data_IF_470900440333
#
_entry.id   IF_470900440333
#
_cell.length_a   1.000
_cell.length_b   1.000
_cell.length_c   1.000
_cell.angle_alpha   90.00
_cell.angle_beta   90.00
_cell.angle_gamma   90.00
#
_symmetry.space_group_name_H-M   'P 1'
#
loop_
_entity.id
_entity.type
_entity.pdbx_description
1 polymer ?
#
# COMPACT_ATOMS: atom_id res chain seq x y z
N UNK A 1 7.51 -16.59 -20.19
CA UNK A 1 6.47 -17.14 -18.73
C UNK A 1 7.29 -16.59 -17.99
N UNK A 2 8.37 -16.91 -16.91
CA UNK A 2 9.01 -17.16 -15.65
C UNK A 2 9.21 -15.78 -15.51
N UNK A 3 9.65 -14.76 -16.78
CA UNK A 3 9.88 -13.58 -16.71
C UNK A 3 8.59 -12.72 -16.06
N UNK A 4 7.39 -13.42 -16.99
CA UNK A 4 6.32 -12.75 -16.21
C UNK A 4 5.73 -12.78 -14.93
N UNK A 5 5.95 -14.21 -14.88
CA UNK A 5 5.60 -14.14 -13.31
C UNK A 5 6.50 -13.88 -12.23
N UNK A 6 7.45 -13.59 -12.39
CA UNK A 6 8.26 -12.83 -11.36
C UNK A 6 7.82 -11.30 -11.20
N UNK A 7 7.29 -10.74 -12.56
CA UNK A 7 6.92 -9.17 -12.31
C UNK A 7 5.61 -9.02 -11.72
N UNK A 8 4.94 -10.40 -11.13
CA UNK A 8 3.78 -10.33 -10.94
C UNK A 8 3.71 -10.15 -9.55
N UNK A 9 2.73 -8.90 -8.56
CA UNK A 9 2.69 -8.60 -7.79
C UNK A 9 2.00 -9.73 -6.63
N UNK A 10 1.55 -9.56 -5.56
CA UNK A 10 1.66 -10.39 -4.10
C UNK A 10 0.41 -10.85 -4.57
N UNK A 11 -1.03 -9.64 -4.95
CA UNK A 11 -2.58 -9.78 -5.36
C UNK A 11 -2.51 -10.59 -6.67
N UNK A 12 -1.48 -10.76 -7.81
CA UNK A 12 -1.37 -11.13 -8.93
C UNK A 12 -1.74 -10.20 -10.09
N UNK A 13 -1.64 -9.19 -9.49
CA UNK A 13 -1.69 -7.61 -10.74
C UNK A 13 -0.24 -7.43 -10.97
N UNK A 14 0.27 -6.28 -12.16
CA UNK A 14 1.44 -5.89 -12.48
C UNK A 14 1.52 -4.15 -12.30
N UNK A 15 2.16 -3.82 -12.23
CA UNK A 15 2.51 -2.13 -12.22
C UNK A 15 1.25 -1.36 -12.88
N UNK A 16 0.37 -1.86 -13.32
CA UNK A 16 -0.72 -0.96 -13.72
C UNK A 16 -1.30 -1.34 -14.35
N UNK A 17 -2.83 -0.93 -15.16
CA UNK A 17 -4.07 -1.19 -14.76
C UNK A 17 -3.36 -2.31 -16.71
N UNK A 18 -2.87 -1.05 -17.62
CA UNK A 18 -2.21 -1.57 -18.66
C UNK A 18 -1.43 -2.57 -19.09
N UNK A 19 -0.31 -2.51 -18.09
CA UNK A 19 0.53 -4.09 -18.22
C UNK A 19 -0.55 -4.79 -17.65
N UNK A 20 -0.99 -5.04 -16.83
CA UNK A 20 -2.18 -6.24 -16.41
C UNK A 20 -2.81 -7.06 -17.90
N UNK A 21 -3.70 -5.83 -18.66
CA UNK A 21 -4.23 -6.23 -19.84
C UNK A 21 -3.34 -6.58 -20.83
N UNK A 22 -2.18 -6.09 -20.90
CA UNK A 22 -0.80 -6.72 -21.78
C UNK A 22 -0.54 -8.01 -21.82
N UNK A 23 -0.60 -8.13 -20.42
CA UNK A 23 0.24 -9.36 -19.34
C UNK A 23 -0.54 -10.72 -20.19
N UNK A 24 -2.36 -10.24 -19.73
CA UNK A 24 -3.26 -11.17 -19.52
C UNK A 24 -3.90 -11.58 -20.76
N UNK A 25 -3.31 -10.50 -22.21
CA UNK A 25 -3.44 -10.91 -23.36
C UNK A 25 -2.34 -11.93 -24.09
N UNK A 26 -0.99 -11.54 -23.50
CA UNK A 26 0.06 -12.54 -23.76
C UNK A 26 -0.11 -13.94 -23.03
N UNK A 27 -0.50 -14.17 -21.78
CA UNK A 27 -1.43 -15.06 -20.90
C UNK A 27 -1.76 -15.82 -21.98
N UNK A 28 -3.06 -15.14 -22.46
CA UNK A 28 -4.41 -16.18 -23.27
C UNK A 28 -3.79 -16.71 -24.59
N UNK A 29 -2.48 -15.63 -24.98
CA UNK A 29 -2.53 -16.22 -26.43
C UNK A 29 -1.44 -17.94 -26.15
N UNK A 30 -0.72 -17.78 -25.08
CA UNK A 30 0.23 -18.43 -24.87
C UNK A 30 -0.83 -19.68 -24.23
N UNK A 31 -1.41 -19.72 -23.93
CA UNK A 31 -2.54 -20.55 -23.24
C UNK A 31 -3.11 -21.42 -24.24
N UNK A 32 -3.92 -20.58 -25.29
CA UNK A 32 -4.04 -20.96 -26.37
C UNK A 32 -3.40 -22.14 -27.70
N UNK A 33 -1.70 -21.27 -27.24
CA UNK A 33 -1.25 -21.99 -28.33
C UNK A 33 -0.11 -23.82 -27.63
N UNK A 34 -0.22 -23.69 -26.10
CA UNK A 34 0.27 -24.59 -25.02
C UNK A 34 -1.37 -25.25 -24.83
N UNK A 35 -1.79 -25.25 -25.27
CA UNK A 35 -3.38 -25.75 -25.26
C UNK A 35 -3.09 -27.24 -25.03
N UNK A 36 -2.35 -28.26 -23.70
CA UNK A 36 -2.49 -29.56 -23.28
C UNK A 36 -3.55 -30.07 -24.20
N UNK A 37 -3.31 -30.88 -25.22
CA UNK A 37 -4.57 -32.28 -25.67
C UNK A 37 -5.31 -32.52 -24.21
N UNK A 38 -5.95 -33.51 -24.42
CA UNK A 38 -6.61 -34.22 -23.58
C UNK A 38 -6.05 -35.00 -22.78
N UNK A 39 -4.93 -34.16 -22.32
CA UNK A 39 -3.84 -35.14 -21.02
C UNK A 39 -4.42 -34.92 -20.17
N UNK A 40 -5.12 -35.70 -19.48
CA UNK A 40 -4.96 -35.09 -17.98
C UNK A 40 -3.51 -35.39 -17.10
N UNK A 41 -3.42 -34.53 -16.50
CA UNK A 41 -2.48 -33.96 -15.36
C UNK A 41 -2.95 -33.51 -14.24
N UNK A 42 -2.07 -34.27 -13.46
CA UNK A 42 -2.26 -34.19 -11.69
C UNK A 42 -1.19 -33.64 -10.89
N UNK A 43 -1.49 -32.76 -10.21
CA UNK A 43 -0.72 -31.74 -9.59
C UNK A 43 -0.49 -32.21 -8.20
N UNK A 44 -0.19 -32.88 -7.68
CA UNK A 44 0.24 -33.39 -5.90
C UNK A 44 0.75 -32.47 -5.22
N UNK A 45 0.68 -32.11 -3.93
CA UNK A 45 0.97 -31.28 -2.71
C UNK A 45 1.29 -32.70 -2.03
N UNK A 46 2.19 -33.29 -1.19
CA UNK A 46 3.00 -34.10 -0.61
C UNK A 46 2.99 -33.76 1.00
N UNK A 47 3.75 -32.22 0.81
CA UNK A 47 4.18 -31.43 2.41
C UNK A 47 3.19 -30.56 2.67
N UNK A 48 3.29 -29.55 3.44
CA UNK A 48 2.83 -30.22 4.50
C UNK A 48 1.52 -31.21 4.82
N UNK A 49 0.80 -31.45 3.64
CA UNK A 49 -0.80 -32.03 3.93
C UNK A 49 -0.28 -32.53 2.39
N UNK A 50 -1.70 -33.26 2.05
CA UNK A 50 -1.45 -34.24 1.04
C UNK A 50 -2.75 -33.62 0.21
N UNK A 51 -2.68 -32.97 -1.25
CA UNK A 51 -3.35 -32.15 -2.06
C UNK A 51 -3.46 -32.96 -3.32
N UNK A 52 -4.80 -32.59 -4.15
CA UNK A 52 -4.52 -32.96 -4.98
C UNK A 52 -5.38 -32.15 -6.50
N UNK A 53 -4.65 -31.88 -7.16
CA UNK A 53 -5.46 -30.78 -8.39
C UNK A 53 -5.61 -31.65 -9.32
N UNK A 54 -6.70 -31.56 -10.22
CA UNK A 54 -6.55 -31.79 -11.71
C UNK A 54 -6.69 -30.85 -12.40
N UNK A 55 -5.62 -30.95 -13.38
CA UNK A 55 -5.71 -30.15 -14.72
C UNK A 55 -6.18 -31.00 -15.98
N UNK A 56 -7.05 -30.88 -16.36
CA UNK A 56 -7.56 -32.04 -17.30
C UNK A 56 -8.43 -30.80 -18.25
N UNK A 57 -8.63 -30.66 -19.42
CA UNK A 57 -9.70 -29.90 -20.37
C UNK A 57 -10.38 -28.90 -19.90
N UNK A 58 -11.51 -28.50 -19.29
CA UNK A 58 -12.49 -27.41 -18.90
C UNK A 58 -11.55 -26.94 -17.57
N UNK A 59 -11.21 -27.87 -16.66
CA UNK A 59 -10.38 -27.42 -15.41
C UNK A 59 -8.42 -26.45 -15.43
N UNK A 60 -8.09 -27.59 -17.30
CA UNK A 60 -6.90 -26.91 -16.99
C UNK A 60 -6.77 -24.98 -16.70
N UNK A 61 -7.68 -24.42 -16.72
CA UNK A 61 -7.25 -22.66 -17.10
C UNK A 61 -8.26 -22.32 -15.54
N UNK A 62 -8.69 -23.02 -14.56
CA UNK A 62 -9.48 -22.74 -13.66
C UNK A 62 -8.11 -22.63 -12.75
N UNK A 63 -8.05 -21.43 -11.67
CA UNK A 63 -7.49 -21.39 -10.49
C UNK A 63 -8.20 -21.90 -9.20
N UNK A 64 -7.30 -23.00 -9.11
CA UNK A 64 -7.98 -24.03 -7.95
C UNK A 64 -6.66 -23.36 -6.54
N UNK A 65 -7.20 -23.16 -5.46
CA UNK A 65 -6.41 -22.85 -4.52
C UNK A 65 -6.66 -23.86 -3.39
N UNK A 66 -5.86 -23.87 -2.45
CA UNK A 66 -5.59 -24.29 -0.99
C UNK A 66 -4.81 -23.39 0.03
N UNK A 67 -5.70 -24.14 1.03
CA UNK A 67 -5.07 -23.40 2.76
C UNK A 67 -3.79 -24.51 3.12
N UNK A 68 -2.51 -23.47 3.29
CA UNK A 68 -1.59 -24.72 3.79
C UNK A 68 -1.60 -24.70 5.84
N UNK A 69 -1.14 -24.89 6.25
CA UNK A 69 -0.84 -24.58 7.92
C UNK A 69 -0.12 -23.53 8.13
N UNK A 70 -0.54 -22.87 8.93
CA UNK A 70 -0.08 -21.14 9.03
C UNK A 70 1.91 -21.82 9.37
N UNK A 71 2.25 -22.91 10.27
CA UNK A 71 3.89 -23.28 10.29
C UNK A 71 4.19 -23.96 9.03
N UNK A 72 3.96 -23.86 8.16
CA UNK A 72 4.72 -24.25 6.89
C UNK A 72 5.38 -23.95 6.12
N UNK A 73 6.70 -24.42 6.17
CA UNK A 73 8.48 -23.80 6.20
C UNK A 73 8.58 -24.74 4.27
N UNK A 74 8.06 -25.68 3.86
CA UNK A 74 8.52 -25.95 2.82
C UNK A 74 7.15 -26.64 2.13
N UNK A 75 6.69 -26.58 1.10
CA UNK A 75 5.64 -27.05 0.31
C UNK A 75 6.27 -28.20 -0.85
N UNK A 76 6.31 -29.27 -0.93
CA UNK A 76 6.44 -30.60 -2.04
C UNK A 76 6.06 -30.70 -3.04
N UNK A 77 5.78 -30.34 -4.27
CA UNK A 77 4.77 -30.29 -5.48
C UNK A 77 5.73 -31.36 -6.43
N UNK A 78 4.67 -32.18 -6.74
CA UNK A 78 4.98 -33.18 -8.03
C UNK A 78 4.14 -33.12 -9.25
N UNK A 79 4.50 -32.78 -10.31
CA UNK A 79 3.18 -32.68 -11.58
C UNK A 79 3.62 -34.05 -12.22
N UNK A 80 2.38 -34.64 -12.43
CA UNK A 80 2.18 -36.19 -12.82
C UNK A 80 1.38 -36.12 -14.27
N UNK A 81 1.76 -36.57 -15.27
CA UNK A 81 0.93 -36.13 -16.75
C UNK A 81 1.33 -36.49 -17.87
N UNK A 82 1.16 -36.17 -19.00
CA UNK A 82 2.01 -36.24 -20.73
C UNK A 82 3.09 -35.33 -20.60
N UNK A 83 3.78 -35.76 -21.33
CA UNK A 83 4.82 -34.94 -22.05
C UNK A 83 5.13 -33.55 -22.31
N UNK A 84 4.02 -33.28 -22.19
CA UNK A 84 3.57 -31.89 -22.12
C UNK A 84 2.97 -30.71 -21.84
N UNK A 85 2.75 -31.43 -20.07
CA UNK A 85 2.07 -30.96 -18.87
C UNK A 85 2.69 -29.62 -18.26
N UNK A 86 2.02 -28.58 -18.07
CA UNK A 86 2.61 -27.07 -17.51
C UNK A 86 1.96 -26.61 -16.49
N UNK A 87 2.18 -26.52 -15.48
CA UNK A 87 1.42 -25.90 -14.20
C UNK A 87 2.52 -24.74 -13.92
N UNK A 88 1.59 -23.96 -13.11
CA UNK A 88 2.18 -22.60 -12.85
C UNK A 88 1.28 -22.98 -11.17
N UNK A 89 2.45 -22.68 -9.77
CA UNK A 89 2.23 -22.99 -8.59
C UNK A 89 2.68 -21.45 -7.80
N UNK A 90 1.75 -21.15 -7.22
CA UNK A 90 1.96 -19.77 -6.34
C UNK A 90 1.73 -20.20 -5.59
N UNK A 91 2.55 -20.03 -4.26
CA UNK A 91 2.48 -19.99 -2.66
C UNK A 91 2.58 -18.33 -2.10
N UNK A 92 1.53 -18.13 -1.49
CA UNK A 92 1.41 -17.44 -1.00
C UNK A 92 1.22 -17.20 0.47
N UNK A 93 1.85 -16.36 1.41
CA UNK A 93 2.24 -16.21 3.04
C UNK A 93 2.43 -14.67 3.12
N UNK A 94 0.98 -14.71 4.19
CA UNK A 94 1.29 -13.24 4.32
C UNK A 94 1.67 -13.20 6.74
N UNK A 95 2.48 -12.61 7.09
CA UNK A 95 2.91 -12.44 8.46
C UNK A 95 3.12 -11.11 9.04
N UNK A 96 2.93 -11.29 9.80
CA UNK A 96 3.10 -9.72 10.77
C UNK A 96 4.82 -10.00 11.23
N UNK A 97 5.29 -8.91 11.35
CA UNK A 97 6.73 -8.65 11.45
C UNK A 97 6.90 -7.61 12.80
N UNK A 98 7.07 -7.69 14.20
CA UNK A 98 7.05 -6.68 14.85
C UNK A 98 8.37 -5.63 14.18
N UNK A 99 8.03 -4.17 15.01
CA UNK A 99 9.00 -3.28 14.80
C UNK A 99 10.16 -3.12 15.29
N UNK A 100 11.53 -4.32 14.73
CA UNK A 100 12.53 -3.48 15.25
C UNK A 100 13.65 -5.06 15.41
N UNK A 101 12.15 -6.20 15.13
CA UNK A 101 13.18 -7.82 15.03
C UNK A 101 13.56 -8.16 13.66
N UNK A 102 13.62 -7.44 12.77
CA UNK A 102 13.95 -7.70 11.31
C UNK A 102 15.16 -6.91 11.11
N UNK A 103 16.48 -7.22 11.69
CA UNK A 103 18.03 -7.22 10.74
C UNK A 103 18.34 -7.75 9.33
N UNK A 104 17.13 -7.80 8.96
CA UNK A 104 16.72 -8.00 7.17
C UNK A 104 15.63 -6.80 6.85
N UNK A 105 15.56 -6.20 7.29
CA UNK A 105 14.62 -4.89 6.20
C UNK A 105 15.23 -4.02 5.40
N UNK A 106 15.36 -4.20 4.61
CA UNK A 106 16.45 -3.26 3.44
C UNK A 106 16.52 -2.24 4.06
N UNK A 107 17.91 -1.35 4.80
CA UNK A 107 17.88 -0.34 5.30
C UNK A 107 17.99 0.68 4.15
N UNK A 108 17.48 0.38 3.42
CA UNK A 108 18.03 0.90 1.75
C UNK A 108 17.00 2.01 1.57
N UNK A 109 15.90 2.23 1.92
CA UNK A 109 14.60 3.32 1.67
C UNK A 109 13.98 3.59 3.01
N UNK A 110 14.92 5.07 3.13
CA UNK A 110 13.85 5.98 4.25
C UNK A 110 13.17 6.30 3.41
N UNK A 111 11.37 6.36 3.57
CA UNK A 111 10.45 7.17 3.62
C UNK A 111 10.13 7.79 4.70
N UNK A 112 9.92 9.28 4.21
CA UNK A 112 9.63 10.21 5.62
C UNK A 112 8.39 11.15 4.88
N UNK A 113 7.01 10.81 5.59
CA UNK A 113 5.85 11.65 5.56
C UNK A 113 6.04 12.14 6.84
N UNK A 114 5.72 13.39 6.64
CA UNK A 114 5.07 14.95 7.84
C UNK A 114 3.71 15.36 7.08
N UNK A 115 3.32 15.71 8.52
CA UNK A 115 1.95 16.69 8.21
C UNK A 115 2.32 17.52 9.01
N UNK A 116 1.64 18.63 8.43
CA UNK A 116 1.89 20.13 8.58
C UNK A 116 0.06 20.81 8.85
N UNK A 117 -0.34 21.90 9.96
CA UNK A 117 -1.38 22.55 9.10
C UNK A 117 -0.97 23.67 10.38
N UNK A 118 -1.41 25.06 9.02
CA UNK A 118 -1.76 26.63 8.85
C UNK A 118 -2.54 26.63 9.38
N UNK A 119 -2.80 28.25 10.34
CA UNK A 119 -4.33 28.35 10.53
C UNK A 119 -4.33 29.69 9.15
N UNK A 120 -5.42 29.54 8.65
CA UNK A 120 -5.15 30.90 7.85
C UNK A 120 -6.73 31.92 8.37
N UNK A 121 -7.15 31.61 9.30
CA UNK A 121 -8.34 32.51 9.81
C UNK A 121 -9.76 32.13 9.41
N UNK A 122 -10.94 32.53 10.24
CA UNK A 122 -12.17 32.38 9.85
C UNK A 122 -12.32 30.40 10.25
N UNK A 123 -11.55 29.93 11.10
CA UNK A 123 -11.35 28.54 11.18
C UNK A 123 -11.16 28.02 10.74
N UNK A 124 -10.53 28.21 8.75
CA UNK A 124 -10.06 27.77 8.11
C UNK A 124 -8.84 27.26 8.29
N UNK A 125 -8.10 26.11 8.02
CA UNK A 125 -7.04 25.85 7.67
C UNK A 125 -6.38 25.45 6.64
N UNK A 126 -4.87 25.57 6.10
CA UNK A 126 -4.26 24.66 5.27
C UNK A 126 -3.29 23.73 5.77
N UNK A 127 -4.08 22.35 5.21
CA UNK A 127 -2.91 21.27 5.53
C UNK A 127 -1.95 20.76 4.57
N UNK A 128 -1.22 20.40 5.22
CA UNK A 128 0.08 20.04 4.10
C UNK A 128 0.28 18.27 4.77
N UNK A 129 0.68 17.40 3.80
CA UNK A 129 1.06 16.44 3.84
C UNK A 129 2.92 16.16 2.68
N UNK A 130 4.13 16.17 3.31
CA UNK A 130 5.24 16.14 2.72
C UNK A 130 5.57 14.60 2.54
N UNK A 131 6.02 14.31 1.58
CA UNK A 131 6.77 12.90 1.38
C UNK A 131 8.23 13.12 0.71
N UNK A 132 8.66 12.59 1.36
CA UNK A 132 10.52 12.32 0.87
C UNK A 132 11.07 11.11 0.97
N UNK A 133 11.87 10.55 0.07
CA UNK A 133 12.75 9.28 -0.17
C UNK A 133 14.22 9.78 0.12
N UNK A 134 14.84 8.96 0.78
CA UNK A 134 16.76 9.22 1.19
C UNK A 134 16.94 8.37 -0.37
N UNK A 135 16.13 7.69 -0.79
CA UNK A 135 16.84 7.12 -1.87
C UNK A 135 15.98 6.84 -3.44
N UNK A 136 16.02 6.80 -4.43
CA UNK A 136 15.87 6.28 -5.44
C UNK A 136 14.48 5.19 -4.97
N UNK A 137 13.10 5.26 -5.25
CA UNK A 137 12.04 4.21 -5.09
C UNK A 137 12.52 3.27 -6.29
N UNK A 138 12.67 2.10 -6.25
CA UNK A 138 12.78 0.89 -7.38
C UNK A 138 11.20 0.94 -8.21
N UNK A 139 9.82 1.12 -7.36
CA UNK A 139 9.08 1.14 -7.87
C UNK A 139 8.65 2.04 -8.64
N UNK A 140 8.09 1.73 -9.66
CA UNK A 140 7.38 2.40 -11.26
C UNK A 140 6.11 1.95 -10.86
N UNK A 141 5.12 2.88 -10.86
CA UNK A 141 3.61 2.82 -10.71
C UNK A 141 3.11 4.16 -9.93
N UNK A 142 1.97 4.19 -10.08
CA UNK A 142 1.11 5.10 -9.28
C UNK A 142 0.92 5.27 -8.00
N UNK A 143 1.91 6.53 -7.21
CA UNK A 143 1.56 6.49 -6.03
C UNK A 143 0.40 7.06 -4.90
N UNK A 144 -0.30 6.96 -4.13
CA UNK A 144 -1.57 7.29 -3.35
C UNK A 144 -1.36 8.36 -2.31
N UNK A 145 -1.36 9.78 -2.25
CA UNK A 145 -1.13 9.91 -1.03
C UNK A 145 -3.20 10.21 -0.20
N UNK A 146 -3.35 10.06 1.03
CA UNK A 146 -4.50 10.00 1.02
C UNK A 146 -4.57 11.03 2.54
N UNK A 147 -5.08 11.83 2.36
CA UNK A 147 -5.34 12.64 3.61
C UNK A 147 -7.02 12.25 4.32
N UNK A 148 -7.04 11.70 5.47
CA UNK A 148 -7.92 11.68 5.88
C UNK A 148 -8.19 12.59 7.16
N UNK A 149 -9.52 13.52 7.22
CA UNK A 149 -9.35 15.16 7.59
C UNK A 149 -9.54 14.57 9.60
N UNK A 150 -9.72 15.75 10.24
CA UNK A 150 -9.95 15.63 11.32
C UNK A 150 -11.26 15.42 11.45
N UNK A 151 -11.78 15.38 12.62
CA UNK A 151 -13.39 15.05 13.05
C UNK A 151 -14.04 16.50 12.80
N UNK A 152 -14.91 16.91 11.94
CA UNK A 152 -15.35 18.17 11.80
C UNK A 152 -14.99 18.89 10.59
N UNK A 153 -14.22 18.58 10.18
CA UNK A 153 -13.67 19.13 8.58
C UNK A 153 -13.61 18.78 7.76
N UNK A 154 -14.23 19.89 6.47
CA UNK A 154 -13.90 19.01 5.25
C UNK A 154 -13.20 20.19 4.31
N UNK A 155 -13.45 19.43 3.53
CA UNK A 155 -12.41 20.38 1.81
C UNK A 155 -12.91 21.54 1.80
N UNK A 156 -12.08 22.63 2.16
CA UNK A 156 -12.83 24.46 1.51
C UNK A 156 -12.67 24.32 0.12
N UNK A 157 -12.46 23.59 -0.51
CA UNK A 157 -11.90 23.76 -2.24
C UNK A 157 -12.52 22.69 -3.19
N UNK A 158 -12.93 22.68 -3.95
CA UNK A 158 -13.32 21.89 -4.83
C UNK A 158 -12.17 21.13 -5.48
N UNK A 159 -12.49 19.95 -6.18
CA UNK A 159 -11.04 18.98 -6.20
C UNK A 159 -10.48 19.80 -7.20
N UNK A 160 -10.72 20.70 -8.72
CA UNK A 160 -10.50 21.00 -9.54
C UNK A 160 -9.47 22.33 -9.11
N UNK A 161 -9.77 23.09 -7.93
CA UNK A 161 -8.87 23.89 -7.50
C UNK A 161 -7.80 23.43 -6.43
N UNK A 162 -8.41 22.26 -5.45
CA UNK A 162 -7.14 21.32 -5.13
C UNK A 162 -5.86 20.18 -5.99
N UNK A 163 -6.23 20.36 -7.43
CA UNK A 163 -5.57 19.94 -7.84
C UNK A 163 -4.71 21.01 -8.38
N UNK A 164 -5.12 21.99 -8.82
CA UNK A 164 -4.50 23.10 -9.33
C UNK A 164 -3.44 23.75 -8.70
N UNK A 165 -3.36 23.60 -7.10
CA UNK A 165 -2.70 24.09 -6.68
C UNK A 165 -1.42 22.73 -6.28
N UNK A 166 -1.58 21.51 -6.24
CA UNK A 166 -0.95 20.22 -6.13
C UNK A 166 -0.39 20.39 -7.82
N UNK A 167 0.70 20.55 -8.44
CA UNK A 167 1.25 20.14 -9.91
C UNK A 167 1.96 18.74 -9.63
N UNK A 168 1.96 18.44 -8.61
CA UNK A 168 2.54 16.80 -8.42
C UNK A 168 1.63 15.47 -8.39
N UNK A 169 0.34 16.17 -8.77
CA UNK A 169 -0.71 15.49 -8.50
C UNK A 169 -1.25 15.42 -10.10
N UNK A 170 -1.56 14.16 -10.39
CA UNK A 170 -2.45 13.72 -11.94
C UNK A 170 -3.65 13.53 -11.59
N UNK A 171 -4.32 13.74 -10.35
CA UNK A 171 -5.46 13.27 -10.17
C UNK A 171 -5.61 14.01 -8.76
N UNK A 172 -6.72 14.42 -8.48
CA UNK A 172 -7.35 14.23 -7.14
C UNK A 172 -8.88 13.99 -6.67
N UNK A 173 -9.14 13.22 -5.90
CA UNK A 173 -10.32 12.67 -5.66
C UNK A 173 -10.74 13.27 -3.95
N UNK A 174 -11.68 14.25 -3.93
CA UNK A 174 -12.19 15.15 -2.48
C UNK A 174 -13.45 14.12 -2.17
N UNK A 175 -13.84 13.30 -0.81
CA UNK A 175 -15.41 13.91 -0.19
C UNK A 175 -14.94 14.77 0.95
N UNK A 176 -15.77 14.78 2.05
CA UNK A 176 -16.26 15.27 2.89
C UNK A 176 -15.29 14.45 4.21
N UNK A 177 -14.96 13.67 3.79
CA UNK A 177 -13.14 13.02 4.86
C UNK A 177 -11.88 13.31 4.22
N UNK A 178 -12.14 12.87 3.20
CA UNK A 178 -11.02 12.35 2.54
C UNK A 178 -10.37 13.11 1.51
N UNK A 179 -9.61 13.08 1.44
CA UNK A 179 -8.40 13.84 0.02
C UNK A 179 -7.67 13.01 -0.08
N UNK A 180 -7.97 12.19 -1.55
CA UNK A 180 -6.74 11.49 -2.39
C UNK A 180 -6.29 12.27 -3.48
N UNK A 181 -4.91 12.09 -3.31
CA UNK A 181 -3.62 12.57 -4.40
C UNK A 181 -3.02 11.31 -5.05
N UNK A 182 -3.57 11.21 -6.22
CA UNK A 182 -2.57 10.58 -6.90
C UNK A 182 -1.33 11.20 -7.99
N UNK A 183 -0.40 10.25 -7.99
CA UNK A 183 1.02 10.95 -8.43
C UNK A 183 1.39 10.09 -8.85
N UNK A 184 2.41 10.31 -10.00
CA UNK A 184 2.71 9.35 -11.20
C UNK A 184 4.15 9.37 -11.03
N UNK A 185 4.65 10.13 -10.23
CA UNK A 185 6.21 10.03 -10.03
C UNK A 185 6.16 9.66 -8.43
N UNK A 186 7.64 9.32 -8.42
CA UNK A 186 7.89 8.42 -7.29
C UNK A 186 8.72 10.00 -6.39
N UNK A 187 8.69 9.96 -5.35
CA UNK A 187 9.33 10.60 -4.48
C UNK A 187 10.60 10.77 -4.72
N UNK A 188 11.08 11.72 -4.51
CA UNK A 188 13.16 11.72 -4.75
C UNK A 188 13.71 12.70 -2.93
N UNK A 189 14.70 12.99 -3.21
CA UNK A 189 15.39 13.56 -2.01
C UNK A 189 14.79 15.03 -1.22
N UNK A 190 14.51 15.59 -2.66
CA UNK A 190 14.18 16.92 -2.17
C UNK A 190 12.59 16.68 -1.58
N UNK A 191 11.79 15.29 -2.19
CA UNK A 191 10.16 15.32 -1.62
C UNK A 191 9.57 16.46 -2.79
N UNK A 192 8.21 16.48 -2.07
CA UNK A 192 6.90 16.81 -2.58
C UNK A 192 5.99 17.18 -1.33
N UNK A 193 5.11 18.08 -1.26
CA UNK A 193 4.11 18.63 -0.33
C UNK A 193 3.11 18.71 -1.29
N UNK A 194 2.07 18.25 -0.93
CA UNK A 194 0.50 18.22 -1.46
C UNK A 194 -0.32 19.02 -0.48
N UNK A 195 -1.43 19.90 -0.40
CA UNK A 195 -1.53 20.95 0.18
C UNK A 195 -3.49 20.89 0.04
N UNK A 196 -4.45 20.94 1.15
CA UNK A 196 -5.22 21.41 0.51
C UNK A 196 -5.90 22.38 1.92
N UNK A 197 -7.05 23.46 1.54
CA UNK A 197 -7.73 23.94 2.44
C UNK A 197 -8.75 23.46 3.26
N UNK A 198 -8.76 23.28 4.24
CA UNK A 198 -10.13 22.76 4.91
C UNK A 198 -10.81 23.99 6.22
N UNK A 199 -12.15 24.03 6.06
CA UNK A 199 -13.02 24.19 7.14
C UNK A 199 -13.98 23.72 7.80
N UNK A 200 -14.05 24.17 9.01
CA UNK A 200 -14.92 23.63 10.13
C UNK A 200 -16.27 23.35 9.44
N UNK A 201 -17.27 22.00 9.43
CA UNK A 201 -18.62 21.67 8.71
C UNK A 201 -19.14 21.09 10.11
N UNK A 202 -18.74 20.48 10.92
CA UNK A 202 -19.61 20.38 12.43
C UNK A 202 -18.52 20.60 13.90
N UNK A 203 -18.83 21.04 14.67
CA UNK A 203 -18.27 21.31 15.94
C UNK A 203 -18.31 19.92 17.21
N UNK A 204 -16.99 19.83 16.87
CA UNK A 204 -16.96 18.90 18.33
C UNK A 204 -16.61 19.22 19.69
N UNK A 205 -16.69 18.80 20.65
CA UNK A 205 -16.45 18.95 22.01
C UNK A 205 -14.63 18.83 21.88
N UNK A 206 -14.39 17.19 21.45
CA UNK A 206 -13.33 16.54 21.16
C UNK A 206 -12.85 16.79 19.76
N UNK A 207 -12.03 17.33 19.10
CA UNK A 207 -11.69 16.82 17.67
C UNK A 207 -10.87 15.53 17.94
N UNK A 208 -10.92 14.54 17.00
CA UNK A 208 -10.18 13.36 17.02
C UNK A 208 -9.13 14.17 15.81
N UNK A 209 -7.95 13.60 16.03
CA UNK A 209 -7.36 13.82 14.55
C UNK A 209 -7.42 12.99 13.15
N UNK A 210 -6.78 13.34 12.00
CA UNK A 210 -6.95 12.58 10.89
C UNK A 210 -5.72 11.57 11.02
N UNK A 211 -5.31 11.58 9.49
CA UNK A 211 -4.07 10.98 9.64
C UNK A 211 -4.04 11.55 7.59
N UNK A 212 -2.20 11.06 7.74
CA UNK A 212 -1.82 11.22 6.39
C UNK A 212 -1.69 10.05 5.87
N UNK A 213 -1.70 9.11 4.66
CA UNK A 213 -0.79 8.04 4.38
C UNK A 213 -0.30 8.01 3.14
N UNK A 214 0.89 7.47 3.02
CA UNK A 214 1.66 7.25 1.16
C UNK A 214 1.63 5.95 1.22
N UNK A 215 1.40 5.27 -0.26
CA UNK A 215 0.85 4.01 -0.63
C UNK A 215 1.30 3.95 -2.10
N UNK A 216 1.84 2.63 -2.40
CA UNK A 216 1.50 2.52 -3.95
C UNK A 216 0.06 2.04 -3.83
N UNK A 217 -0.41 2.31 -5.56
CA UNK A 217 -1.74 2.18 -5.91
C UNK A 217 -1.84 0.42 -5.96
N UNK A 218 -0.66 -0.37 -6.27
CA UNK A 218 -0.97 -1.31 -6.99
C UNK A 218 -0.35 -2.16 -6.29
N UNK A 219 0.29 -2.35 -5.19
CA UNK A 219 0.65 -2.95 -4.04
C UNK A 219 0.66 -1.87 -2.92
N UNK A 220 -0.76 -1.61 -2.38
CA UNK A 220 -1.07 -1.33 -1.25
C UNK A 220 -0.19 -1.85 0.60
N UNK A 221 0.39 -2.92 0.29
CA UNK A 221 1.09 -3.17 1.66
C UNK A 221 1.88 -2.46 2.02
N UNK A 222 2.75 -1.68 1.47
CA UNK A 222 3.76 -1.01 1.94
C UNK A 222 3.03 0.16 2.33
N UNK A 223 2.38 0.81 3.79
CA UNK A 223 1.93 2.46 4.13
C UNK A 223 2.50 2.59 5.04
N UNK A 224 3.13 4.28 4.54
CA UNK A 224 3.34 5.12 5.55
C UNK A 224 2.21 5.91 6.62
N UNK A 225 1.62 6.19 7.39
CA UNK A 225 0.88 7.01 8.08
C UNK A 225 1.32 7.64 8.82
N UNK A 226 0.91 8.41 8.96
CA UNK A 226 1.13 10.19 10.50
C UNK A 226 0.26 10.46 10.67
N UNK A 227 -0.02 11.12 11.89
CA UNK A 227 -1.39 11.60 12.31
C UNK A 227 -1.32 12.80 11.62
N UNK A 228 -2.71 13.94 11.50
CA UNK A 228 -2.86 14.93 10.89
C UNK A 228 -3.75 15.43 11.75
N UNK A 229 -3.21 16.72 12.74
CA UNK A 229 -3.98 17.56 13.53
C UNK A 229 -4.32 18.76 13.64
N UNK A 230 -5.06 19.38 13.67
CA UNK A 230 -5.10 21.24 13.47
C UNK A 230 -5.17 21.60 15.19
N UNK A 231 -5.21 21.09 15.87
CA UNK A 231 -4.77 21.41 16.83
C UNK A 231 -3.66 22.36 17.40
N UNK A 232 -3.46 23.17 17.56
CA UNK A 232 -2.07 24.28 18.22
C UNK A 232 -2.86 25.72 17.91
N UNK A 233 -3.31 25.91 19.83
CA UNK A 233 -3.10 27.39 20.06
C UNK A 233 -2.04 28.04 21.04
N UNK A 234 -0.97 27.63 19.61
CA UNK A 234 0.52 28.07 19.45
C UNK A 234 1.77 27.11 19.93
N UNK A 235 1.54 26.25 18.90
CA UNK A 235 2.15 24.55 18.34
C UNK A 235 3.31 25.31 16.83
N UNK A 236 4.30 25.71 17.24
CA UNK A 236 5.40 25.87 15.66
C UNK A 236 5.69 23.99 16.11
N UNK A 237 4.89 23.38 16.35
CA UNK A 237 5.46 21.83 16.44
C UNK A 237 5.49 21.10 15.28
N UNK A 238 6.49 21.27 14.33
CA UNK A 238 6.78 20.52 13.13
C UNK A 238 6.78 18.50 13.92
N UNK A 239 5.40 18.07 13.54
CA UNK A 239 5.63 16.76 13.77
C UNK A 239 6.34 16.09 12.88
N UNK A 240 7.52 16.15 12.94
CA UNK A 240 8.22 15.31 11.60
C UNK A 240 8.25 13.74 12.38
N UNK A 241 7.36 13.04 11.91
CA UNK A 241 7.94 11.49 12.46
C UNK A 241 8.45 10.63 11.25
N UNK A 242 9.39 10.59 12.06
CA UNK A 242 10.43 9.74 11.35
C UNK A 242 9.51 8.17 10.89
N UNK A 243 8.86 7.70 9.89
CA UNK A 243 8.59 6.69 10.00
C UNK A 243 9.64 5.67 8.97
N UNK A 244 10.16 4.61 9.96
CA UNK A 244 11.02 3.78 9.29
C UNK A 244 10.02 2.32 8.96
N UNK A 245 9.90 2.19 7.93
CA UNK A 245 8.59 1.10 7.90
C UNK A 245 8.75 -0.12 8.78
N UNK A 246 9.60 -0.07 9.50
CA UNK A 246 9.29 -0.98 10.69
C UNK A 246 8.71 -0.47 12.03
N UNK A 247 8.90 0.85 12.00
CA UNK A 247 8.30 1.66 13.78
C UNK A 247 7.08 2.22 13.94
N UNK A 248 5.87 1.40 13.67
CA UNK A 248 4.53 2.41 13.97
C UNK A 248 4.27 2.12 15.53
N UNK A 249 4.90 1.61 16.31
CA UNK A 249 4.21 1.02 17.63
C UNK A 249 5.74 2.05 19.01
N UNK A 250 6.59 2.57 18.45
CA UNK A 250 7.12 3.40 19.82
C UNK A 250 6.77 4.48 19.99
N UNK A 251 5.90 5.14 19.48
CA UNK A 251 5.41 6.64 20.03
C UNK A 251 4.57 6.29 21.07
N UNK A 252 3.45 5.29 21.49
CA UNK A 252 3.03 5.49 22.30
C UNK A 252 2.97 4.94 23.94
N UNK A 253 4.43 4.79 23.88
CA UNK A 253 5.06 4.50 25.03
C UNK A 253 5.40 5.82 25.24
N UNK A 254 5.92 6.95 24.83
CA UNK A 254 6.74 8.02 25.42
C UNK A 254 5.95 8.74 25.84
N UNK A 255 4.73 8.83 25.16
CA UNK A 255 3.38 10.06 26.13
C UNK A 255 2.82 9.49 27.03
N UNK A 256 3.14 8.16 27.29
CA UNK A 256 2.19 7.42 28.35
C UNK A 256 3.51 7.75 29.39
N UNK A 257 4.80 7.80 29.67
CA UNK A 257 5.87 7.77 30.55
C UNK A 257 5.90 9.33 31.00
N UNK A 258 5.89 10.62 29.70
CA UNK A 258 6.05 11.78 30.57
C UNK A 258 4.49 12.45 31.19
N UNK A 259 3.24 12.03 30.92
CA UNK A 259 2.24 12.00 31.92
C UNK A 259 1.66 11.47 33.44
N UNK A 260 3.04 10.46 33.46
CA UNK A 260 3.61 9.57 34.77
C UNK A 260 4.66 10.73 35.89
N UNK A 261 4.97 11.12 34.95
CA UNK A 261 6.38 12.23 35.82
C UNK A 261 5.70 13.78 36.07
N UNK A 262 4.44 14.02 35.84
CA UNK A 262 4.06 15.34 35.73
C UNK A 262 2.91 15.24 37.38
N UNK A 263 2.32 13.96 37.75
CA UNK A 263 1.94 13.27 38.80
C UNK A 263 2.59 13.12 40.25
N UNK A 264 4.35 13.54 40.25
CA UNK A 264 4.88 13.75 41.80
C UNK A 264 5.37 14.94 41.85
#
# INVERSE_FOLDING_TARGET
MKWLQSQQNSKGGFYSTQDTIMVLQALSEFGSKFRPGEVSSQLQVTHPVNLAFTLSGSRALLLQTATLPWDTTKVNVTLTGGTNSLAVVKVVYTYYTFAGDDDQVPTETLLFLETKSIRLGNGMHKVEACVKSSKSLKYKGMFVTTMALPSGEKPADDQSTILASNPMASRVEADEKFIHFYIDKAPSNEGYCLTANVEPHLEFEVQKPGFAQFYTYYDPDNVAEVPLSLTCHNCDTDTAVMVNMASVLLTTVVCLLASLLACM
#
